data_IF_826857939775
#
_entry.id   IF_826857939775
#
_cell.length_a   1.000
_cell.length_b   1.000
_cell.length_c   1.000
_cell.angle_alpha   90.00
_cell.angle_beta   90.00
_cell.angle_gamma   90.00
#
_symmetry.space_group_name_H-M   'P 1'
#
loop_
_entity.id
_entity.type
_entity.pdbx_description
1 polymer ?
#
# COMPACT_ATOMS: atom_id res chain seq x y z
N UNK A 1 -9.55 -13.12 -17.62
CA UNK A 1 -9.97 -13.77 -16.31
C UNK A 1 -11.28 -12.40 -16.07
N UNK A 2 -12.33 -12.89 -15.76
CA UNK A 2 -13.59 -11.11 -15.72
C UNK A 2 -12.88 -10.35 -14.60
N UNK A 3 -13.30 -9.40 -14.32
CA UNK A 3 -13.40 -8.28 -13.70
C UNK A 3 -13.24 -8.30 -12.37
N UNK A 4 -14.72 -9.01 -12.01
CA UNK A 4 -14.71 -9.32 -10.63
C UNK A 4 -13.31 -10.57 -10.20
N UNK A 5 -13.51 -11.24 -10.70
CA UNK A 5 -11.99 -11.85 -10.36
C UNK A 5 -10.88 -10.83 -9.95
N UNK A 6 -10.57 -10.17 -10.79
CA UNK A 6 -9.44 -9.30 -11.21
C UNK A 6 -9.89 -8.30 -9.48
N UNK A 7 -10.91 -7.99 -9.57
CA UNK A 7 -10.86 -7.29 -8.08
C UNK A 7 -10.89 -8.20 -6.91
N UNK A 8 -11.34 -8.94 -7.00
CA UNK A 8 -11.59 -10.08 -5.69
C UNK A 8 -9.96 -10.08 -5.48
N UNK A 9 -8.99 -10.56 -6.01
CA UNK A 9 -7.37 -10.47 -6.00
C UNK A 9 -6.90 -9.48 -5.73
N UNK A 10 -6.85 -8.31 -6.13
CA UNK A 10 -6.71 -6.49 -5.25
C UNK A 10 -7.22 -6.91 -4.23
N UNK A 11 -8.29 -6.81 -3.44
CA UNK A 11 -9.02 -6.67 -2.36
C UNK A 11 -8.43 -7.88 -1.42
N UNK A 12 -8.17 -9.11 -1.98
CA UNK A 12 -8.03 -10.19 -0.33
C UNK A 12 -6.15 -10.04 -0.67
N UNK A 13 -5.23 -9.38 -2.10
CA UNK A 13 -4.08 -9.71 -1.43
C UNK A 13 -3.65 -8.01 -0.81
N UNK A 14 -4.49 -6.86 -0.86
CA UNK A 14 -4.47 -5.36 -0.26
C UNK A 14 -4.68 -5.74 1.08
N UNK A 15 -5.60 -7.09 1.50
CA UNK A 15 -5.90 -7.54 2.88
C UNK A 15 -5.10 -8.11 3.31
N UNK A 16 -3.91 -8.90 3.00
CA UNK A 16 -2.86 -9.07 2.83
C UNK A 16 -1.61 -8.62 3.52
N UNK A 17 -1.39 -7.63 2.62
CA UNK A 17 -0.48 -6.64 2.73
C UNK A 17 -0.62 -5.80 3.96
N UNK A 18 -2.32 -5.21 4.10
CA UNK A 18 -2.32 -4.36 5.10
C UNK A 18 -1.59 -5.60 6.67
N UNK A 19 -2.36 -6.53 6.72
CA UNK A 19 -2.04 -7.29 7.86
C UNK A 19 -0.33 -6.86 8.02
N UNK A 20 0.39 -7.38 6.68
CA UNK A 20 2.10 -7.78 6.77
C UNK A 20 2.32 -6.53 7.55
N UNK A 21 2.17 -5.18 6.68
CA UNK A 21 2.74 -3.88 7.00
C UNK A 21 2.39 -3.41 8.64
N UNK A 22 1.03 -3.90 8.99
CA UNK A 22 0.71 -3.53 10.75
C UNK A 22 1.84 -4.39 11.27
N UNK A 23 1.78 -5.60 11.02
CA UNK A 23 2.80 -6.58 12.19
C UNK A 23 4.20 -6.13 11.82
N UNK A 24 4.52 -5.78 11.10
CA UNK A 24 5.68 -5.30 11.00
C UNK A 24 6.16 -3.74 11.51
N UNK A 25 5.32 -3.51 11.20
CA UNK A 25 5.14 -1.98 12.64
C UNK A 25 4.63 -1.91 14.04
N UNK A 26 3.75 -2.77 14.14
CA UNK A 26 3.75 -3.10 15.66
C UNK A 26 4.94 -4.23 15.97
N UNK A 27 6.02 -4.71 15.53
CA UNK A 27 6.87 -5.22 15.81
C UNK A 27 8.09 -4.64 15.69
N UNK A 28 8.12 -3.50 15.11
CA UNK A 28 9.46 -3.07 15.10
C UNK A 28 9.27 -1.79 16.07
N UNK A 29 7.90 -1.15 16.51
CA UNK A 29 7.46 -0.73 17.38
C UNK A 29 8.22 -1.41 18.57
N UNK A 30 7.27 -2.13 19.00
CA UNK A 30 8.08 -3.03 20.59
C UNK A 30 8.98 -3.56 20.54
N UNK A 31 10.41 -4.08 19.72
CA UNK A 31 11.63 -3.92 19.52
C UNK A 31 12.45 -2.88 20.25
N UNK A 32 12.29 -1.47 19.54
CA UNK A 32 12.63 -0.19 19.44
C UNK A 32 12.25 0.49 20.42
N UNK A 33 11.68 0.31 21.46
CA UNK A 33 11.05 0.91 22.74
C UNK A 33 10.76 2.22 22.35
N UNK A 34 10.70 2.73 21.08
CA UNK A 34 10.61 4.09 20.55
C UNK A 34 9.38 4.74 19.30
N UNK A 35 8.23 5.66 19.85
CA UNK A 35 7.60 6.20 19.22
C UNK A 35 8.24 5.98 17.91
N UNK A 36 7.24 6.25 16.68
CA UNK A 36 7.23 6.32 15.56
C UNK A 36 8.23 7.10 15.10
N UNK A 37 9.88 6.84 14.45
CA UNK A 37 10.56 7.76 14.13
C UNK A 37 10.25 9.21 13.60
N UNK A 38 10.23 10.49 13.89
CA UNK A 38 10.49 11.70 13.32
C UNK A 38 11.51 11.73 12.03
N UNK A 39 12.33 10.76 11.65
CA UNK A 39 13.52 11.27 10.89
C UNK A 39 13.08 11.72 10.07
N UNK A 40 12.24 11.70 9.30
CA UNK A 40 11.76 12.45 8.02
C UNK A 40 11.01 13.54 8.18
N UNK A 41 11.56 14.93 7.69
CA UNK A 41 10.29 16.00 8.11
C UNK A 41 9.09 15.86 7.27
N UNK A 42 8.19 16.63 7.50
CA UNK A 42 6.66 16.70 7.60
C UNK A 42 6.15 15.98 5.67
N UNK A 43 7.43 17.20 5.46
CA UNK A 43 6.86 17.30 3.63
C UNK A 43 7.07 16.36 3.28
N UNK A 44 8.25 15.03 3.67
CA UNK A 44 8.40 13.72 3.12
C UNK A 44 7.81 12.71 3.55
N UNK A 45 7.32 13.00 4.43
CA UNK A 45 5.67 12.26 4.91
C UNK A 45 4.72 12.03 3.89
N UNK A 46 4.61 13.63 3.69
CA UNK A 46 3.18 14.26 2.71
C UNK A 46 3.53 13.71 1.18
N UNK A 47 4.98 13.49 0.65
CA UNK A 47 4.55 13.78 -0.50
C UNK A 47 5.10 11.54 -0.95
N UNK A 48 5.37 11.28 0.56
CA UNK A 48 5.19 9.41 0.05
C UNK A 48 3.93 9.55 0.11
N UNK A 49 3.24 9.92 1.14
CA UNK A 49 1.49 9.48 1.08
C UNK A 49 0.90 9.70 0.02
N UNK A 50 1.13 10.61 -0.49
CA UNK A 50 0.74 11.53 -2.20
C UNK A 50 1.03 10.66 -3.31
N UNK A 51 2.40 10.19 -3.32
CA UNK A 51 3.18 9.22 -4.06
C UNK A 51 2.11 7.84 -4.21
N UNK A 52 1.89 7.00 -2.95
CA UNK A 52 1.78 6.03 -2.67
C UNK A 52 0.27 6.18 -2.91
N UNK A 53 -0.71 7.21 -2.71
CA UNK A 53 -2.26 7.28 -2.76
C UNK A 53 -2.42 7.04 -4.66
N UNK A 54 -0.85 7.97 -5.27
CA UNK A 54 -1.15 7.88 -6.88
C UNK A 54 -0.99 6.54 -7.56
N UNK A 55 -0.20 5.91 -6.91
CA UNK A 55 0.37 4.37 -7.45
C UNK A 55 -0.97 3.88 -7.05
N UNK A 56 -1.83 3.98 -6.03
CA UNK A 56 -3.25 2.82 -5.79
C UNK A 56 -4.05 3.19 -6.51
N UNK A 57 -4.33 4.56 -7.32
CA UNK A 57 -5.70 5.20 -7.97
C UNK A 57 -5.21 4.27 -9.41
N UNK A 58 -3.44 4.84 -9.55
CA UNK A 58 -3.38 4.44 -11.21
C UNK A 58 -3.11 3.00 -11.62
N UNK A 59 -2.54 2.10 -10.07
CA UNK A 59 -2.75 0.41 -10.68
C UNK A 59 -4.18 -0.01 -10.12
N UNK A 60 -5.34 0.75 -9.66
CA UNK A 60 -7.23 0.67 -9.92
C UNK A 60 -7.32 0.98 -11.47
N UNK A 61 -7.09 2.38 -11.98
CA UNK A 61 -7.44 2.56 -13.42
C UNK A 61 -7.13 1.68 -14.60
N UNK A 62 -5.68 1.11 -14.07
CA UNK A 62 -4.80 0.31 -14.92
C UNK A 62 -5.50 -1.06 -14.81
N UNK A 63 -6.05 -1.37 -13.77
CA UNK A 63 -6.85 -2.65 -13.56
C UNK A 63 -8.19 -2.74 -14.33
N UNK A 64 -8.57 -1.83 -14.26
CA UNK A 64 -10.26 -1.29 -15.15
C UNK A 64 -10.29 -1.37 -16.48
N UNK A 65 -9.50 -0.66 -17.21
CA UNK A 65 -8.85 0.02 -18.32
C UNK A 65 -8.37 -1.36 -19.30
N UNK A 66 -7.81 -2.27 -18.92
CA UNK A 66 -6.66 -3.41 -19.88
C UNK A 66 -7.89 -4.38 -20.07
N UNK A 67 -7.75 -4.32 -21.55
CA UNK A 67 -8.49 -5.06 -22.34
C UNK A 67 -7.63 -6.55 -22.27
N UNK A 68 -6.75 -6.74 -22.20
CA UNK A 68 -5.63 -7.54 -22.29
C UNK A 68 -4.64 -7.58 -21.18
N UNK A 69 -4.41 -8.38 -20.55
CA UNK A 69 -3.32 -7.73 -19.23
C UNK A 69 -2.48 -8.73 -18.72
N UNK A 70 -2.31 -10.22 -19.61
CA UNK A 70 -1.36 -11.14 -19.29
C UNK A 70 -0.03 -10.97 -18.98
N UNK A 71 0.72 -10.03 -19.91
CA UNK A 71 1.90 -9.23 -19.32
C UNK A 71 2.15 -8.44 -18.40
N UNK A 72 1.21 -7.68 -18.10
CA UNK A 72 1.44 -6.47 -17.10
C UNK A 72 0.23 -6.51 -16.01
N UNK A 73 -0.20 -7.38 -15.46
CA UNK A 73 -1.52 -8.11 -14.38
C UNK A 73 0.11 -7.61 -13.14
N UNK A 74 1.42 -8.30 -13.25
CA UNK A 74 2.13 -8.22 -12.32
C UNK A 74 2.29 -6.84 -11.72
N UNK A 75 2.73 -6.66 -12.61
CA UNK A 75 3.39 -4.90 -12.22
C UNK A 75 2.40 -3.67 -11.67
N UNK A 76 1.08 -4.19 -12.57
CA UNK A 76 -0.10 -3.51 -11.74
C UNK A 76 -0.72 -3.80 -10.32
N UNK A 77 -0.52 -5.35 -10.00
CA UNK A 77 -0.49 -5.76 -8.57
C UNK A 77 0.62 -5.37 -7.45
N UNK A 78 1.75 -5.40 -8.20
CA UNK A 78 3.04 -4.94 -6.96
C UNK A 78 2.85 -3.84 -7.32
N UNK A 79 2.69 -2.89 -7.73
CA UNK A 79 2.61 -1.51 -7.77
C UNK A 79 1.56 -0.85 -6.71
N UNK A 80 -0.03 -1.67 -6.99
CA UNK A 80 -0.89 -1.40 -6.02
C UNK A 80 -0.52 -1.64 -4.62
N UNK A 81 -0.37 -2.97 -4.26
CA UNK A 81 0.03 -3.28 -3.00
C UNK A 81 1.39 -2.71 -2.41
N UNK A 82 2.14 -2.17 -3.07
CA UNK A 82 3.30 -1.08 -2.83
C UNK A 82 2.28 0.06 -2.23
N UNK A 83 1.83 0.50 -2.87
CA UNK A 83 0.98 2.02 -2.72
C UNK A 83 0.03 1.48 -1.36
N UNK A 84 -0.61 0.68 -1.05
CA UNK A 84 -1.43 -0.22 -0.08
C UNK A 84 -0.66 0.01 0.91
N UNK A 85 0.25 -0.67 1.29
CA UNK A 85 1.71 -0.56 2.10
C UNK A 85 1.72 0.27 2.39
N UNK A 86 2.38 1.69 1.92
CA UNK A 86 2.88 2.87 2.48
C UNK A 86 1.81 3.53 3.17
N UNK A 87 0.41 3.72 2.48
CA UNK A 87 -0.74 4.02 3.30
C UNK A 87 -1.13 3.37 4.24
N UNK A 88 -1.03 2.42 4.69
CA UNK A 88 -0.88 1.61 5.88
C UNK A 88 -0.16 1.94 6.69
N UNK A 89 0.67 2.14 6.52
CA UNK A 89 2.16 2.51 7.30
C UNK A 89 1.77 3.99 7.65
N UNK A 90 1.70 5.02 6.40
CA UNK A 90 1.44 6.50 7.05
C UNK A 90 -0.07 6.59 8.00
N UNK A 91 -0.90 5.52 7.54
CA UNK A 91 -1.98 5.79 8.77
C UNK A 91 -1.92 5.72 10.00
N UNK A 92 -1.17 4.21 10.11
CA UNK A 92 -0.60 3.63 11.95
C UNK A 92 0.24 4.87 12.54
N UNK A 93 1.39 5.06 11.57
CA UNK A 93 2.42 6.34 12.36
C UNK A 93 1.87 7.68 12.50
N UNK A 94 0.42 7.71 11.41
CA UNK A 94 -0.46 8.85 11.99
C UNK A 94 -1.03 9.03 13.12
N UNK A 95 -1.58 7.50 13.67
CA UNK A 95 -2.67 6.93 14.82
C UNK A 95 -1.90 6.91 16.12
N UNK A 96 -0.62 6.28 15.80
CA UNK A 96 -0.08 5.99 17.26
C UNK A 96 1.43 7.36 17.34
N UNK A 97 0.76 8.17 17.03
CA UNK A 97 1.54 9.53 17.06
C UNK A 97 1.28 10.26 18.25
#
# INVERSE_FOLDING_TARGET
MNNKKRLNILIFGSCIVILIAAYIQFTGQSKINASCSYLDPITIDIMAFLAALFLVIDGISDLFSAKNLDAKIWRIYTRTFFGVAIVTLHIIQFIHK
#
